data_IF_297682359928
#
_entry.id   IF_297682359928
#
_cell.length_a   1.000
_cell.length_b   1.000
_cell.length_c   1.000
_cell.angle_alpha   90.00
_cell.angle_beta   90.00
_cell.angle_gamma   90.00
#
_symmetry.space_group_name_H-M   'P 1'
#
loop_
_entity.id
_entity.type
_entity.pdbx_description
1 polymer ?
#
# COMPACT_ATOMS: atom_id res chain seq x y z
N UNK A 1 -9.12 14.57 -1.43
CA UNK A 1 -9.06 13.03 -1.33
C UNK A 1 -10.29 12.44 -0.80
N UNK A 2 -11.20 11.75 -1.35
CA UNK A 2 -12.25 10.75 -0.59
C UNK A 2 -11.44 9.28 -0.45
N UNK A 3 -11.19 8.81 0.53
CA UNK A 3 -10.99 7.26 0.66
C UNK A 3 -11.88 6.52 1.32
N UNK A 4 -13.00 5.52 0.84
CA UNK A 4 -13.44 4.32 1.24
C UNK A 4 -12.95 3.23 1.81
N UNK A 5 -13.30 2.50 2.78
CA UNK A 5 -12.87 1.04 3.14
C UNK A 5 -13.52 0.43 1.90
N UNK A 6 -12.97 -1.01 1.91
CA UNK A 6 -13.52 -2.01 0.73
C UNK A 6 -15.03 -1.98 1.15
N UNK A 7 -15.88 -2.58 2.50
CA UNK A 7 -16.51 -2.58 3.26
C UNK A 7 -17.44 -1.56 3.34
N UNK A 8 -16.65 -0.29 2.97
CA UNK A 8 -17.85 0.51 3.20
C UNK A 8 -18.68 1.53 4.29
N UNK A 9 -17.32 0.69 5.15
CA UNK A 9 -17.87 1.32 6.80
C UNK A 9 -17.33 2.24 7.29
N UNK A 10 -16.21 2.62 6.92
CA UNK A 10 -15.62 4.33 7.33
C UNK A 10 -14.75 4.65 5.56
N UNK A 11 -15.01 6.29 6.20
CA UNK A 11 -14.55 7.14 5.07
C UNK A 11 -13.02 8.16 5.46
N UNK A 12 -12.26 8.30 4.65
CA UNK A 12 -11.18 8.71 5.08
C UNK A 12 -11.06 10.29 4.31
N UNK A 13 -11.05 11.58 4.81
CA UNK A 13 -11.09 12.54 4.09
C UNK A 13 -9.75 13.18 4.11
N UNK A 14 -8.77 13.46 3.00
CA UNK A 14 -7.79 14.00 2.58
C UNK A 14 -7.61 14.95 2.37
N UNK A 15 -7.04 16.49 3.31
CA UNK A 15 -7.31 17.61 3.68
C UNK A 15 -6.43 18.39 3.01
N UNK A 16 -6.47 19.28 2.35
CA UNK A 16 -5.35 19.86 1.69
C UNK A 16 -5.26 21.06 2.07
N UNK A 17 -6.05 21.93 2.48
CA UNK A 17 -6.07 23.08 3.03
C UNK A 17 -5.00 23.50 4.51
N UNK A 18 -3.86 23.79 4.76
CA UNK A 18 -3.09 24.07 5.58
C UNK A 18 -3.88 24.95 6.92
N UNK A 19 -5.14 25.88 6.65
CA UNK A 19 -5.67 26.59 7.81
C UNK A 19 -6.98 25.60 8.67
N UNK A 20 -7.05 24.38 7.99
CA UNK A 20 -8.26 23.64 8.55
C UNK A 20 -6.95 22.84 9.93
N UNK A 21 -5.88 22.20 9.16
CA UNK A 21 -5.34 21.78 10.29
C UNK A 21 -4.80 22.38 11.01
N UNK A 22 -4.87 23.79 11.27
CA UNK A 22 -4.01 24.46 12.46
C UNK A 22 -5.74 24.96 13.57
N UNK A 23 -6.86 24.44 13.21
CA UNK A 23 -7.87 24.19 14.12
C UNK A 23 -7.87 22.92 14.80
N UNK A 24 -8.55 22.75 15.77
CA UNK A 24 -8.57 22.39 16.74
C UNK A 24 -9.94 21.27 16.12
N UNK A 25 -10.71 21.95 16.04
CA UNK A 25 -12.44 21.60 15.44
C UNK A 25 -12.35 21.58 13.68
N UNK A 26 -12.89 21.00 13.48
CA UNK A 26 -13.39 20.90 12.18
C UNK A 26 -14.89 20.57 11.99
N UNK A 27 -15.67 21.63 11.29
CA UNK A 27 -16.93 21.91 10.91
C UNK A 27 -17.18 21.28 9.46
N UNK A 28 -17.72 20.35 9.42
CA UNK A 28 -18.51 19.97 7.69
C UNK A 28 -19.94 19.67 8.22
N UNK A 29 -20.53 19.67 6.73
CA UNK A 29 -21.92 19.54 6.51
C UNK A 29 -21.38 18.01 6.01
N UNK A 30 -21.92 16.68 6.33
CA UNK A 30 -22.59 15.74 5.61
C UNK A 30 -23.64 15.49 4.91
N UNK A 31 -23.74 15.14 3.43
CA UNK A 31 -24.68 14.96 2.65
C UNK A 31 -24.81 13.41 2.10
N UNK A 32 -25.80 12.86 2.43
CA UNK A 32 -25.56 11.36 2.23
C UNK A 32 -27.40 10.49 2.02
N UNK A 33 -26.87 9.24 1.46
CA UNK A 33 -28.25 8.64 1.46
C UNK A 33 -28.80 7.99 2.33
N UNK A 34 -29.77 7.67 2.53
CA UNK A 34 -30.64 6.94 3.87
C UNK A 34 -31.77 6.70 3.45
N UNK A 35 -32.18 5.41 4.23
CA UNK A 35 -33.85 4.64 4.05
C UNK A 35 -34.62 5.48 4.88
N UNK A 36 -35.73 5.87 4.62
CA UNK A 36 -36.72 6.41 5.41
C UNK A 36 -37.70 5.50 6.41
N UNK A 37 -38.34 5.86 7.39
CA UNK A 37 -39.31 4.99 7.14
C UNK A 37 -40.28 3.88 6.43
N UNK A 38 -40.51 4.35 5.72
CA UNK A 38 -41.22 3.58 4.43
C UNK A 38 -40.30 2.91 3.21
N UNK A 39 -39.20 2.53 3.78
CA UNK A 39 -38.21 1.89 2.83
C UNK A 39 -37.54 2.86 1.71
N UNK A 40 -38.11 4.21 1.40
CA UNK A 40 -37.20 4.95 0.62
C UNK A 40 -36.22 5.38 0.34
N UNK A 41 -35.16 5.69 0.02
CA UNK A 41 -34.13 5.65 -0.35
C UNK A 41 -34.02 7.54 -0.39
N UNK A 42 -33.82 8.58 0.58
CA UNK A 42 -33.37 9.76 0.63
C UNK A 42 -32.37 10.43 1.00
N UNK A 43 -32.43 11.70 0.62
CA UNK A 43 -30.98 12.63 0.97
C UNK A 43 -30.97 13.40 1.92
N UNK A 44 -30.42 13.10 2.82
CA UNK A 44 -30.34 13.88 4.36
C UNK A 44 -28.91 14.57 4.35
N UNK A 45 -29.12 15.47 5.19
CA UNK A 45 -27.82 16.45 5.49
C UNK A 45 -27.77 16.48 6.79
N UNK A 46 -26.79 15.72 7.52
CA UNK A 46 -26.24 16.87 8.67
C UNK A 46 -25.54 17.65 8.69
N UNK A 47 -26.04 18.77 9.61
CA UNK A 47 -25.19 19.99 9.11
C UNK A 47 -24.28 20.01 10.85
N UNK A 48 -23.26 20.76 10.47
CA UNK A 48 -22.98 21.17 11.35
C UNK A 48 -21.93 20.62 12.29
N UNK A 49 -21.59 19.38 11.87
CA UNK A 49 -20.74 18.23 12.33
C UNK A 49 -19.58 18.67 13.02
N UNK A 50 -19.41 18.22 14.24
CA UNK A 50 -17.47 18.74 15.18
C UNK A 50 -17.27 17.65 14.66
N UNK A 51 -16.11 17.67 14.29
CA UNK A 51 -14.53 16.49 14.55
C UNK A 51 -13.44 17.07 15.31
N UNK A 52 -12.84 16.78 16.51
CA UNK A 52 -12.38 17.38 17.11
C UNK A 52 -11.38 16.94 16.83
N UNK A 53 -9.60 17.43 16.81
CA UNK A 53 -8.97 16.89 16.90
C UNK A 53 -8.28 16.11 18.03
N UNK A 54 -7.59 14.71 17.70
CA UNK A 54 -7.10 13.87 18.86
C UNK A 54 -5.59 14.75 19.73
N UNK A 55 -5.48 15.78 19.02
CA UNK A 55 -4.35 16.27 19.47
C UNK A 55 -4.50 18.00 19.24
N UNK A 56 -4.79 18.97 20.63
CA UNK A 56 -4.83 19.98 20.46
C UNK A 56 -4.13 20.55 19.43
N UNK A 57 -3.88 21.81 19.00
CA UNK A 57 -2.90 22.64 17.68
C UNK A 57 -1.89 22.98 19.05
N UNK A 58 -2.37 23.32 20.07
CA UNK A 58 -1.11 24.35 20.66
C UNK A 58 0.27 23.21 21.42
N UNK A 59 -1.06 21.75 21.69
CA UNK A 59 -0.22 20.90 22.06
C UNK A 59 1.19 20.27 20.96
N UNK A 60 0.52 19.74 19.35
CA UNK A 60 1.01 19.87 18.33
C UNK A 60 2.52 20.92 18.47
N UNK A 61 2.39 21.95 18.41
CA UNK A 61 3.08 23.51 18.16
C UNK A 61 4.32 23.15 18.85
N UNK A 62 4.14 22.89 20.28
CA UNK A 62 5.08 22.60 21.16
C UNK A 62 5.90 21.55 21.26
N UNK A 63 5.21 20.32 20.60
CA UNK A 63 5.70 18.91 20.59
C UNK A 63 7.06 19.68 19.20
N UNK A 64 6.78 20.15 18.22
CA UNK A 64 7.32 20.60 16.98
C UNK A 64 8.26 21.23 17.19
N UNK A 65 8.29 22.55 17.98
CA UNK A 65 9.06 23.51 18.69
C UNK A 65 10.27 22.95 19.49
N UNK A 66 9.82 21.88 20.24
CA UNK A 66 10.80 21.06 20.87
C UNK A 66 11.76 20.10 20.47
N UNK A 67 10.84 19.54 19.60
CA UNK A 67 12.17 19.18 18.33
C UNK A 67 13.03 20.09 17.70
N UNK A 68 12.43 21.08 17.04
CA UNK A 68 13.43 21.93 15.98
C UNK A 68 14.53 22.41 17.38
N UNK A 69 14.22 22.47 18.99
CA UNK A 69 15.05 22.79 19.47
C UNK A 69 16.26 21.70 19.82
N UNK A 70 15.43 20.57 19.74
CA UNK A 70 16.68 19.13 20.23
C UNK A 70 17.80 19.21 19.35
N UNK A 71 17.25 18.79 17.51
CA UNK A 71 17.75 19.07 16.37
C UNK A 71 18.74 20.23 16.42
N UNK A 72 18.18 21.80 16.66
CA UNK A 72 19.27 22.55 16.62
C UNK A 72 20.48 22.91 18.00
N UNK A 73 20.06 22.15 18.75
CA UNK A 73 21.30 21.81 19.79
C UNK A 73 22.05 20.82 19.87
N UNK A 74 21.68 19.90 18.87
CA UNK A 74 22.48 18.46 17.93
C UNK A 74 23.58 19.30 17.26
N UNK A 75 22.90 20.30 16.40
CA UNK A 75 23.56 20.44 15.65
C UNK A 75 25.29 21.61 15.49
N UNK A 76 24.48 22.45 16.80
CA UNK A 76 24.98 23.58 17.21
C UNK A 76 26.72 22.18 18.14
N UNK A 77 26.26 21.41 18.93
CA UNK A 77 27.19 20.79 19.05
C UNK A 77 28.17 19.64 17.96
N UNK A 78 27.80 19.39 17.08
CA UNK A 78 28.55 19.13 15.96
C UNK A 78 29.48 19.66 15.31
N UNK A 79 28.84 21.22 14.89
CA UNK A 79 29.86 22.53 14.65
C UNK A 79 30.55 22.79 15.95
N UNK A 80 30.34 22.69 17.26
CA UNK A 80 31.27 23.26 18.15
C UNK A 80 32.71 21.96 18.03
N UNK A 81 32.57 20.56 17.91
CA UNK A 81 33.08 19.60 17.41
C UNK A 81 34.17 19.37 15.94
N UNK A 82 33.83 20.35 15.51
CA UNK A 82 34.49 20.60 13.95
C UNK A 82 33.78 19.35 13.00
N UNK A 83 32.67 18.67 13.32
CA UNK A 83 32.09 17.34 12.55
C UNK A 83 31.14 18.14 11.50
N UNK A 84 30.84 17.56 10.57
CA UNK A 84 29.79 17.62 9.68
C UNK A 84 28.59 18.26 10.05
N UNK A 85 27.76 19.42 10.18
CA UNK A 85 26.67 19.22 10.82
C UNK A 85 25.59 20.30 9.46
N UNK A 86 24.13 20.34 9.72
CA UNK A 86 23.05 20.65 8.63
C UNK A 86 22.47 22.27 9.19
N UNK A 87 22.30 23.17 8.62
CA UNK A 87 21.94 24.29 8.85
C UNK A 87 20.19 24.38 8.66
N UNK A 88 20.15 23.35 7.87
CA UNK A 88 18.60 22.78 7.92
C UNK A 88 17.88 21.80 8.20
N UNK A 89 17.00 22.11 8.77
CA UNK A 89 16.16 20.65 9.47
C UNK A 89 15.52 20.14 8.03
N UNK A 90 15.76 18.46 8.33
CA UNK A 90 15.66 18.14 6.74
C UNK A 90 14.14 17.66 7.28
N UNK A 91 13.63 17.43 5.89
CA UNK A 91 11.85 16.98 6.04
C UNK A 91 11.88 15.93 6.02
N UNK A 92 10.54 15.33 6.93
CA UNK A 92 10.88 13.80 6.87
C UNK A 92 10.29 13.43 5.50
N UNK A 93 10.65 12.49 4.74
CA UNK A 93 10.48 12.06 3.49
C UNK A 93 9.32 10.63 3.57
N UNK A 94 8.48 10.64 2.18
CA UNK A 94 7.74 9.98 2.41
C UNK A 94 8.30 8.72 2.43
N UNK A 95 7.42 8.22 3.24
CA UNK A 95 7.67 6.35 3.94
C UNK A 95 7.08 5.37 2.67
N UNK A 96 8.16 4.45 2.26
CA UNK A 96 7.52 3.72 0.77
C UNK A 96 7.36 1.86 1.68
N UNK A 97 6.62 1.44 1.65
CA UNK A 97 6.27 0.33 2.30
C UNK A 97 6.09 -0.51 1.25
N UNK A 98 7.46 -1.19 0.76
CA UNK A 98 7.82 -2.50 -0.43
C UNK A 98 7.33 -4.21 0.56
N UNK A 99 6.39 -4.44 -0.89
CA UNK A 99 5.78 -5.63 0.21
C UNK A 99 6.06 -6.83 -0.61
N UNK A 100 7.56 -7.08 -0.13
CA UNK A 100 8.33 -8.30 -0.77
C UNK A 100 9.99 -7.81 0.45
N UNK A 101 9.77 -8.97 0.67
CA UNK A 101 10.87 -9.31 1.35
C UNK A 101 12.33 -9.73 0.61
N UNK A 102 12.80 -10.87 0.97
CA UNK A 102 14.09 -11.44 0.29
C UNK A 102 13.26 -12.15 -0.52
N UNK A 103 12.19 -12.95 -0.62
CA UNK A 103 11.68 -13.75 -1.48
C UNK A 103 10.29 -13.37 -2.20
N UNK A 104 9.63 -13.84 -3.27
CA UNK A 104 8.59 -13.56 -3.96
C UNK A 104 8.10 -15.12 -4.51
N UNK A 105 6.60 -14.94 -3.97
CA UNK A 105 5.93 -16.10 -4.85
C UNK A 105 5.46 -16.25 -6.12
N UNK A 106 5.96 -17.16 -7.05
CA UNK A 106 5.63 -16.61 -8.80
C UNK A 106 4.60 -16.00 -8.93
N UNK A 107 3.30 -15.95 -8.36
CA UNK A 107 1.72 -16.06 -8.45
C UNK A 107 1.57 -14.34 -8.20
N UNK A 108 2.73 -14.09 -7.09
CA UNK A 108 2.27 -13.04 -6.47
C UNK A 108 3.32 -11.55 -7.23
N UNK A 109 2.65 -10.43 -6.89
CA UNK A 109 3.57 -9.08 -7.46
C UNK A 109 4.09 -8.48 -6.64
N UNK A 110 4.87 -7.28 -6.65
CA UNK A 110 5.34 -6.29 -5.60
C UNK A 110 4.00 -5.39 -5.53
N UNK A 111 3.69 -5.22 -4.25
CA UNK A 111 3.22 -4.37 -3.75
C UNK A 111 4.05 -2.96 -2.77
N UNK A 112 3.16 -1.82 -3.34
CA UNK A 112 3.79 -0.72 -2.47
C UNK A 112 2.64 0.04 -1.44
N UNK A 113 3.05 0.21 -0.37
CA UNK A 113 1.91 0.80 0.39
C UNK A 113 2.58 2.51 0.83
N UNK A 114 1.55 3.63 0.94
CA UNK A 114 2.17 4.69 1.58
C UNK A 114 0.98 4.82 2.46
N UNK A 115 1.23 5.77 3.46
CA UNK A 115 1.04 6.62 4.48
C UNK A 115 -0.33 7.74 3.99
N UNK A 116 -0.24 7.80 2.98
CA UNK A 116 -0.80 9.11 2.29
C UNK A 116 -0.94 9.18 1.00
N UNK A 117 -1.97 9.50 0.07
CA UNK A 117 -1.95 9.30 -0.59
C UNK A 117 -1.12 9.91 -2.16
N UNK A 118 -0.78 9.17 -3.27
CA UNK A 118 -0.16 9.91 -4.22
C UNK A 118 -0.31 10.84 -4.83
N UNK A 119 0.36 12.12 -4.89
CA UNK A 119 0.03 13.03 -6.07
C UNK A 119 0.82 12.72 -7.89
N UNK A 120 1.64 12.01 -7.39
CA UNK A 120 2.63 11.76 -8.54
C UNK A 120 3.52 10.50 -8.05
N UNK A 121 3.25 9.55 -9.33
CA UNK A 121 4.30 8.38 -9.18
C UNK A 121 4.99 8.39 -10.77
N UNK A 122 6.28 8.32 -10.57
CA UNK A 122 7.23 8.99 -11.68
C UNK A 122 7.99 7.44 -12.10
N UNK A 123 7.21 6.41 -12.92
CA UNK A 123 7.70 5.12 -13.42
C UNK A 123 8.89 5.25 -14.31
N UNK A 124 9.44 6.72 -14.63
CA UNK A 124 10.39 6.43 -15.49
C UNK A 124 11.84 6.26 -14.51
N UNK A 125 11.51 7.00 -13.76
CA UNK A 125 12.55 6.63 -12.27
C UNK A 125 12.41 5.30 -11.52
N UNK A 126 11.78 4.39 -11.87
CA UNK A 126 11.71 2.88 -11.19
C UNK A 126 12.59 2.43 -12.86
N UNK A 127 13.10 1.62 -11.85
CA UNK A 127 13.67 0.34 -12.85
C UNK A 127 13.78 -1.23 -12.13
N UNK A 128 13.56 -2.26 -13.17
CA UNK A 128 13.87 -3.66 -12.51
C UNK A 128 14.33 -4.07 -13.11
N UNK A 129 15.36 -5.06 -12.55
CA UNK A 129 16.96 -5.73 -13.12
C UNK A 129 16.08 -7.29 -13.01
N UNK A 130 16.46 -8.36 -13.99
CA UNK A 130 16.60 -9.67 -13.54
C UNK A 130 17.63 -10.22 -13.73
N UNK A 131 18.36 -11.06 -12.69
CA UNK A 131 20.00 -11.52 -12.92
C UNK A 131 20.15 -12.72 -13.78
N UNK A 132 21.29 -12.39 -14.78
CA UNK A 132 21.40 -13.72 -15.36
C UNK A 132 22.75 -14.20 -15.22
N UNK A 133 22.61 -15.27 -14.88
CA UNK A 133 24.35 -15.49 -14.32
C UNK A 133 24.74 -14.77 -13.68
N UNK A 134 25.88 -13.97 -14.03
CA UNK A 134 26.69 -12.99 -13.30
C UNK A 134 26.00 -11.50 -13.51
N UNK A 135 25.02 -11.34 -14.89
CA UNK A 135 24.58 -9.99 -15.10
C UNK A 135 23.55 -9.64 -14.44
N UNK A 136 23.04 -8.57 -15.10
CA UNK A 136 21.74 -7.65 -14.40
C UNK A 136 21.25 -7.47 -15.70
N UNK A 137 20.03 -7.59 -15.95
CA UNK A 137 19.53 -6.91 -17.31
C UNK A 137 18.43 -6.33 -16.82
N UNK A 138 17.90 -5.18 -17.69
CA UNK A 138 16.04 -4.39 -17.22
C UNK A 138 15.49 -5.71 -17.85
N UNK A 139 14.59 -5.96 -16.77
CA UNK A 139 13.50 -6.30 -17.05
C UNK A 139 12.48 -5.22 -17.42
N UNK A 140 11.23 -6.12 -17.81
CA UNK A 140 10.17 -4.77 -17.99
C UNK A 140 8.74 -5.28 -16.76
N UNK A 141 8.36 -4.25 -16.95
CA UNK A 141 7.27 -4.06 -15.41
C UNK A 141 5.74 -3.22 -16.05
N UNK A 142 4.88 -3.44 -15.66
CA UNK A 142 3.69 -2.59 -15.44
C UNK A 142 3.77 -2.23 -13.43
N UNK A 143 3.35 -1.10 -13.67
CA UNK A 143 2.96 -0.57 -12.47
C UNK A 143 1.95 0.37 -12.73
N UNK A 144 0.76 -0.18 -11.44
CA UNK A 144 -0.66 -0.11 -11.36
C UNK A 144 -1.24 0.50 -10.37
N UNK A 145 -2.46 1.46 -9.88
CA UNK A 145 -2.50 2.00 -8.95
C UNK A 145 -3.80 0.66 -8.40
N UNK A 146 -3.65 -0.06 -7.37
CA UNK A 146 -5.01 -0.96 -6.99
C UNK A 146 -5.84 0.21 -5.54
N UNK A 147 -5.49 1.05 -5.54
CA UNK A 147 -6.44 2.02 -4.48
C UNK A 147 -5.69 3.17 -4.14
N UNK A 148 -6.27 3.96 -3.29
CA UNK A 148 -5.48 5.25 -2.94
C UNK A 148 -4.54 5.53 -2.82
N UNK A 149 -3.82 4.64 -1.87
CA UNK A 149 -2.13 4.13 -1.39
C UNK A 149 -1.83 3.13 -1.36
N UNK A 150 -1.79 2.58 -2.56
CA UNK A 150 -1.64 0.90 -2.57
C UNK A 150 -1.45 0.91 -4.28
N UNK A 151 -0.21 0.98 -4.88
CA UNK A 151 0.03 0.08 -6.05
C UNK A 151 0.80 -1.46 -5.85
N UNK A 152 0.88 -1.85 -7.34
CA UNK A 152 1.52 -2.99 -7.41
C UNK A 152 2.18 -2.83 -9.06
N UNK A 153 3.29 -3.35 -8.18
CA UNK A 153 4.84 -3.70 -9.85
C UNK A 153 4.31 -4.79 -10.22
N UNK A 154 3.74 -5.07 -11.62
CA UNK A 154 3.55 -6.25 -12.34
C UNK A 154 4.74 -6.77 -12.94
N UNK A 155 5.47 -7.76 -13.01
CA UNK A 155 6.72 -8.45 -13.85
C UNK A 155 6.88 -9.68 -14.39
N UNK A 156 7.23 -9.88 -15.20
CA UNK A 156 7.35 -11.26 -15.91
C UNK A 156 7.85 -12.42 -14.81
N UNK A 157 7.83 -12.98 -13.63
CA UNK A 157 8.21 -13.28 -12.53
C UNK A 157 8.97 -14.95 -13.14
N UNK A 158 9.76 -15.25 -13.01
CA UNK A 158 10.64 -16.51 -13.63
C UNK A 158 11.05 -16.71 -12.19
N UNK A 159 10.90 -17.95 -12.25
CA UNK A 159 11.30 -18.78 -10.96
C UNK A 159 12.84 -19.05 -10.98
N UNK A 160 13.34 -18.95 -9.43
CA UNK A 160 14.91 -19.30 -9.31
C UNK A 160 15.32 -17.91 -9.99
N UNK A 161 15.09 -17.09 -9.89
CA UNK A 161 15.68 -15.54 -11.11
C UNK A 161 16.02 -14.40 -9.71
N UNK A 162 16.60 -14.23 -9.69
CA UNK A 162 17.25 -12.31 -8.60
C UNK A 162 16.76 -11.39 -9.28
N UNK A 163 16.00 -10.96 -8.41
CA UNK A 163 15.68 -9.67 -9.07
C UNK A 163 16.41 -8.31 -8.28
N UNK A 164 16.43 -7.08 -8.46
CA UNK A 164 16.59 -5.91 -8.06
C UNK A 164 15.65 -4.96 -8.25
N UNK A 165 14.78 -4.40 -8.15
CA UNK A 165 14.45 -3.03 -7.44
C UNK A 165 14.27 -2.01 -7.31
N UNK A 166 15.27 -0.89 -8.23
CA UNK A 166 15.63 0.27 -8.25
C UNK A 166 14.75 1.85 -8.10
N UNK A 167 14.19 2.22 -7.27
CA UNK A 167 13.29 3.60 -7.17
C UNK A 167 14.01 4.65 -6.88
N UNK A 168 14.48 5.60 -8.05
CA UNK A 168 15.15 7.09 -7.41
C UNK A 168 14.48 7.97 -7.04
N UNK A 169 15.38 9.02 -6.56
CA UNK A 169 14.76 9.96 -5.53
C UNK A 169 13.91 11.39 -5.49
N UNK A 170 12.64 10.56 -5.03
CA UNK A 170 11.27 11.58 -5.84
C UNK A 170 11.02 10.96 -6.57
N UNK A 171 11.10 10.18 -6.89
CA UNK A 171 10.18 9.28 -7.70
C UNK A 171 8.11 9.20 -7.69
N UNK A 172 8.20 9.09 -6.09
CA UNK A 172 6.60 9.21 -5.53
C UNK A 172 7.26 10.52 -4.52
N UNK A 173 5.78 11.43 -4.90
CA UNK A 173 5.45 12.31 -4.08
C UNK A 173 3.96 12.49 -3.95
N UNK A 174 3.20 12.96 -2.13
CA UNK A 174 2.30 12.72 -2.02
C UNK A 174 1.77 13.92 -1.81
N UNK A 175 0.16 14.18 -1.66
CA UNK A 175 -0.72 15.24 -1.90
C UNK A 175 -0.14 16.42 -1.27
N UNK A 176 0.71 16.33 -0.01
CA UNK A 176 1.49 16.57 0.66
C UNK A 176 2.99 17.49 0.15
N UNK A 177 2.88 17.17 -1.08
CA UNK A 177 4.46 17.48 -1.30
C UNK A 177 5.64 16.54 -0.52
N UNK A 178 5.67 15.63 0.18
CA UNK A 178 6.54 14.80 0.40
C UNK A 178 6.45 13.75 -0.43
N UNK A 179 8.79 13.97 -0.62
CA UNK A 179 8.83 13.37 -1.82
C UNK A 179 9.80 12.00 -1.28
N UNK A 180 9.35 10.73 -1.98
CA UNK A 180 10.51 9.77 -1.68
C UNK A 180 11.90 9.56 -1.62
N UNK A 181 12.55 9.01 -0.50
CA UNK A 181 14.54 8.69 -0.57
C UNK A 181 14.46 7.64 -1.68
N UNK A 182 15.43 7.27 -2.54
CA UNK A 182 15.92 6.66 -3.17
C UNK A 182 15.37 4.58 -2.78
N UNK A 183 14.74 3.80 -3.39
CA UNK A 183 14.62 2.67 -2.94
C UNK A 183 15.36 1.59 -3.83
N UNK A 184 15.96 0.36 -3.08
CA UNK A 184 16.74 -0.35 -3.71
C UNK A 184 16.23 -1.61 -2.85
N UNK A 185 15.93 -2.33 -3.35
CA UNK A 185 15.03 -3.54 -2.88
C UNK A 185 15.59 -4.85 -3.84
N UNK A 186 16.67 -6.16 -3.12
CA UNK A 186 16.84 -7.14 -4.13
C UNK A 186 15.57 -8.33 -3.49
N UNK A 187 15.20 -9.35 -4.21
CA UNK A 187 14.93 -10.35 -3.98
C UNK A 187 14.74 -11.30 -4.90
N UNK A 188 14.69 -12.93 -4.81
CA UNK A 188 14.24 -13.59 -5.42
C UNK A 188 13.27 -14.28 -5.57
N UNK A 189 12.65 -14.92 -7.00
CA UNK A 189 11.34 -15.54 -6.96
C UNK A 189 11.62 -16.99 -6.91
N UNK A 190 10.66 -18.08 -6.11
CA UNK A 190 10.99 -18.68 -5.36
C UNK A 190 10.92 -19.84 -6.23
N UNK A 191 11.81 -20.96 -6.29
CA UNK A 191 11.76 -22.23 -7.33
C UNK A 191 10.30 -22.84 -6.96
N UNK A 192 9.86 -23.53 -8.22
CA UNK A 192 8.86 -24.18 -8.30
C UNK A 192 8.53 -25.49 -7.46
N UNK A 193 9.55 -25.49 -7.43
CA UNK A 193 9.97 -27.12 -6.63
C UNK A 193 9.42 -27.36 -5.34
N UNK A 194 9.42 -25.96 -4.44
CA UNK A 194 8.62 -26.06 -3.33
C UNK A 194 7.08 -25.98 -3.14
N UNK A 195 6.30 -25.72 -4.29
CA UNK A 195 4.97 -25.51 -4.20
C UNK A 195 4.37 -26.91 -5.10
N UNK A 196 2.89 -27.29 -4.28
CA UNK A 196 2.12 -28.36 -5.39
C UNK A 196 1.09 -27.71 -6.19
N UNK A 197 0.81 -28.55 -6.58
CA UNK A 197 -0.84 -28.27 -7.56
C UNK A 197 -2.12 -29.45 -6.65
N UNK A 198 -3.41 -28.59 -6.61
CA UNK A 198 -4.29 -29.73 -6.00
C UNK A 198 -5.19 -29.51 -7.66
N UNK A 199 -5.78 -30.60 -8.04
CA UNK A 199 -7.20 -30.73 -9.10
C UNK A 199 -8.43 -31.02 -8.18
N UNK A 200 -8.92 -30.28 -8.26
CA UNK A 200 -10.84 -30.72 -7.73
C UNK A 200 -11.58 -31.36 -8.63
N UNK A 201 -11.94 -32.63 -8.88
CA UNK A 201 -12.62 -32.45 -9.73
C UNK A 201 -14.13 -32.77 -8.90
N UNK A 202 -15.57 -32.16 -9.66
CA UNK A 202 -16.62 -31.66 -9.29
C UNK A 202 -17.77 -32.83 -9.58
N UNK A 203 -18.10 -33.67 -9.29
CA UNK A 203 -18.54 -35.08 -9.77
C UNK A 203 -20.67 -34.73 -10.09
N UNK A 204 -20.90 -33.40 -9.05
CA UNK A 204 -22.45 -33.40 -9.02
C UNK A 204 -22.83 -32.32 -10.53
N UNK A 205 -23.69 -32.97 -11.11
CA UNK A 205 -24.27 -31.51 -12.20
C UNK A 205 -24.98 -30.51 -11.68
N UNK A 206 -24.40 -29.65 -11.13
CA UNK A 206 -24.65 -28.31 -11.10
C UNK A 206 -25.70 -27.32 -11.81
N UNK A 207 -25.70 -28.19 -13.02
CA UNK A 207 -26.26 -27.70 -14.53
C UNK A 207 -24.88 -26.57 -15.02
N UNK A 208 -25.30 -25.47 -15.75
CA UNK A 208 -24.70 -23.93 -15.85
C UNK A 208 -24.03 -23.22 -15.17
N UNK A 209 -24.15 -23.52 -13.54
CA UNK A 209 -23.74 -22.37 -12.56
C UNK A 209 -22.71 -22.58 -12.76
N UNK A 210 -21.72 -21.48 -12.30
CA UNK A 210 -20.60 -21.10 -11.97
C UNK A 210 -20.15 -21.27 -10.52
N UNK A 211 -19.41 -22.26 -10.64
CA UNK A 211 -19.04 -22.57 -9.23
C UNK A 211 -17.37 -22.22 -8.88
N UNK A 212 -17.51 -21.55 -7.42
CA UNK A 212 -16.64 -21.11 -6.84
C UNK A 212 -16.32 -22.06 -5.88
N UNK A 213 -14.59 -22.85 -5.78
CA UNK A 213 -14.40 -23.38 -5.63
C UNK A 213 -13.37 -23.01 -4.16
N UNK A 214 -13.36 -22.84 -3.19
CA UNK A 214 -12.19 -22.15 -2.01
C UNK A 214 -11.55 -23.14 -1.29
N UNK A 215 -10.29 -22.66 -1.64
CA UNK A 215 -8.94 -23.60 -0.13
C UNK A 215 -9.02 -23.01 0.91
N UNK A 216 -9.37 -23.65 2.10
CA UNK A 216 -8.95 -22.69 3.24
C UNK A 216 -7.75 -23.43 4.19
N UNK A 217 -7.24 -22.67 4.69
CA UNK A 217 -6.57 -23.16 5.83
C UNK A 217 -7.02 -23.67 7.05
N UNK A 218 -6.01 -24.23 8.14
CA UNK A 218 -6.58 -24.80 9.58
C UNK A 218 -7.16 -24.02 9.87
N UNK A 219 -7.37 -22.93 9.84
CA UNK A 219 -8.44 -22.07 10.56
C UNK A 219 -9.36 -21.31 10.15
N UNK A 220 -10.00 -22.19 9.07
CA UNK A 220 -11.10 -22.18 8.15
C UNK A 220 -11.32 -20.59 7.66
N UNK A 221 -9.85 -19.94 7.22
CA UNK A 221 -9.95 -18.65 6.19
C UNK A 221 -9.85 -19.21 4.71
N UNK A 222 -9.85 -18.32 3.95
CA UNK A 222 -10.23 -18.65 2.51
C UNK A 222 -8.47 -18.05 2.06
N UNK A 223 -7.54 -19.32 1.70
CA UNK A 223 -6.62 -19.28 1.28
C UNK A 223 -6.29 -18.64 -0.21
N UNK A 224 -6.86 -19.34 -1.14
CA UNK A 224 -7.20 -19.41 -2.80
C UNK A 224 -8.71 -19.31 -2.65
N UNK A 225 -9.59 -18.84 -3.64
CA UNK A 225 -10.92 -19.34 -4.91
C UNK A 225 -9.94 -19.23 -5.76
N UNK A 226 -10.76 -20.18 -6.51
CA UNK A 226 -11.08 -20.53 -7.83
C UNK A 226 -12.14 -20.80 -8.62
N UNK A 227 -12.32 -20.37 -9.81
CA UNK A 227 -13.82 -20.64 -10.72
C UNK A 227 -13.37 -21.98 -11.33
N UNK A 228 -13.77 -23.13 -11.09
CA UNK A 228 -14.12 -24.52 -11.87
C UNK A 228 -14.84 -23.91 -13.33
N UNK A 229 -13.69 -24.56 -14.28
CA UNK A 229 -14.37 -24.61 -15.61
C UNK A 229 -14.55 -26.21 -15.93
N UNK A 230 -15.38 -26.23 -16.67
CA UNK A 230 -15.85 -27.31 -17.25
C UNK A 230 -15.93 -28.71 -15.96
N UNK A 231 -16.00 -28.67 -14.32
CA UNK A 231 -16.36 -28.94 -13.32
C UNK A 231 -14.50 -29.58 -13.29
N UNK A 232 -13.79 -28.69 -13.02
CA UNK A 232 -12.50 -28.53 -12.52
C UNK A 232 -12.30 -27.47 -11.70
N UNK A 233 -11.53 -26.97 -10.82
CA UNK A 233 -10.88 -26.39 -10.17
C UNK A 233 -9.07 -26.82 -9.79
N UNK A 234 -8.64 -25.85 -10.48
CA UNK A 234 -6.99 -26.03 -10.46
C UNK A 234 -6.19 -24.77 -9.07
N UNK A 235 -5.82 -25.77 -8.56
CA UNK A 235 -5.34 -24.69 -7.29
C UNK A 235 -3.46 -24.62 -7.78
N UNK A 236 -3.03 -24.12 -7.93
CA UNK A 236 -1.44 -23.60 -8.78
C UNK A 236 -0.91 -23.22 -7.51
N UNK A 237 0.61 -23.26 -7.21
CA UNK A 237 1.51 -22.70 -6.06
C UNK A 237 1.38 -22.57 -4.74
N UNK A 238 0.38 -24.13 -4.34
CA UNK A 238 0.36 -24.06 -3.04
C UNK A 238 1.50 -24.62 -2.53
N UNK A 239 1.65 -23.92 -1.38
CA UNK A 239 2.96 -24.38 -0.21
C UNK A 239 2.28 -25.54 0.69
N UNK A 240 3.65 -26.20 0.98
CA UNK A 240 3.44 -27.74 1.57
C UNK A 240 2.46 -27.22 3.00
N UNK A 241 1.22 -26.82 3.26
CA UNK A 241 0.40 -26.38 4.56
C UNK A 241 -0.63 -27.25 4.79
N UNK A 242 -1.33 -27.49 5.74
CA UNK A 242 -2.89 -28.28 6.10
C UNK A 242 -3.77 -27.41 4.93
N UNK A 243 -4.48 -27.83 4.37
CA UNK A 243 -5.37 -27.12 3.51
C UNK A 243 -7.26 -27.98 4.01
#
# INVERSE_FOLDING_TARGET
IIESSEKKDSITYWLRDTALVNQDTLRMDLTYRMTDSTGVLICHTDTAMEILSKEPYAKRMKAKEKEIAEWSKKQEKLKKKGMPYDSVMAIKPLEVKVGVASELDPDKNVTFSFDTPLAKADTAGMHLYAKHDTLWYRAPFEFDSIGNREYVLRGEWRPDIEYSLEVDSAAFEDIYGLASKPIKQGFKVSSLDTYGTLLVNITDNFGNLPLLVQLLNAQDQVVKSVKAVNGVAEFYYLKPEKY
#
